data_IF_368045957253
#
_entry.id   IF_368045957253
#
_cell.length_a   1.000
_cell.length_b   1.000
_cell.length_c   1.000
_cell.angle_alpha   90.00
_cell.angle_beta   90.00
_cell.angle_gamma   90.00
#
_symmetry.space_group_name_H-M   'P 1'
#
loop_
_entity.id
_entity.type
_entity.pdbx_description
1 polymer ?
#
# COMPACT_ATOMS: atom_id res chain seq x y z
N UNK A 1 2.67 -2.28 0.32
CA UNK A 1 1.31 -2.04 0.60
C UNK A 1 0.86 -0.81 -0.94
N UNK A 2 0.06 -0.46 -0.70
CA UNK A 2 -1.07 0.31 -1.60
C UNK A 2 -1.95 1.65 -0.91
N UNK A 3 -1.44 2.42 -1.14
CA UNK A 3 -1.95 4.10 -1.26
C UNK A 3 -3.12 4.11 -2.32
N UNK A 4 -4.10 4.64 -1.79
CA UNK A 4 -5.15 4.96 -2.41
C UNK A 4 -5.55 6.51 -2.27
N UNK A 5 -6.65 7.47 -2.92
CA UNK A 5 -7.13 8.49 -2.81
C UNK A 5 -8.34 8.72 -3.70
N UNK A 6 -9.32 9.48 -3.02
CA UNK A 6 -10.16 9.89 -3.93
C UNK A 6 -10.31 11.34 -4.43
N UNK A 7 -10.00 11.24 -5.58
CA UNK A 7 -9.91 12.30 -6.88
C UNK A 7 -11.08 12.86 -7.05
N UNK A 8 -12.84 12.48 -6.87
CA UNK A 8 -13.63 13.28 -6.89
C UNK A 8 -13.72 14.38 -5.89
N UNK A 9 -15.08 15.37 -6.09
CA UNK A 9 -15.20 16.27 -5.00
C UNK A 9 -16.24 15.92 -4.22
N UNK A 10 -16.84 14.49 -4.56
CA UNK A 10 -17.70 13.84 -3.84
C UNK A 10 -17.72 13.24 -3.12
N UNK A 11 -18.10 12.72 -1.35
CA UNK A 11 -17.16 12.08 -0.57
C UNK A 11 -17.67 10.49 -1.37
N UNK A 12 -17.05 10.02 -0.60
CA UNK A 12 -16.87 8.18 -0.76
C UNK A 12 -17.04 7.24 0.77
N UNK A 13 -18.26 6.33 0.75
CA UNK A 13 -18.47 6.13 1.75
C UNK A 13 -18.36 5.09 1.83
N UNK A 14 -17.60 4.03 2.88
CA UNK A 14 -18.00 3.03 3.25
C UNK A 14 -16.45 2.38 2.40
N UNK A 15 -15.51 2.83 2.48
CA UNK A 15 -14.25 2.32 1.62
C UNK A 15 -13.81 0.95 2.27
N UNK A 16 -13.54 0.24 1.07
CA UNK A 16 -12.68 -0.93 1.52
C UNK A 16 -12.21 -1.65 0.18
N UNK A 17 -11.08 -1.86 1.10
CA UNK A 17 -9.67 -2.53 0.05
C UNK A 17 -9.56 -3.75 -0.14
N UNK A 18 -9.93 -4.40 -1.20
CA UNK A 18 -9.68 -6.13 -0.87
C UNK A 18 -8.66 -6.81 -2.01
N UNK A 19 -8.13 -7.62 -1.95
CA UNK A 19 -7.09 -8.43 -3.06
C UNK A 19 -7.44 -9.43 -3.41
N UNK A 20 -6.73 -9.95 -4.89
CA UNK A 20 -6.68 -11.28 -5.15
C UNK A 20 -5.56 -11.52 -5.97
N UNK A 21 -4.76 -12.54 -5.71
CA UNK A 21 -3.68 -13.12 -5.90
C UNK A 21 -3.65 -14.13 -7.36
N UNK A 22 -4.32 -13.96 -8.42
CA UNK A 22 -4.18 -14.70 -9.56
C UNK A 22 -2.92 -15.54 -9.91
N UNK A 23 -3.39 -16.79 -9.83
CA UNK A 23 -1.93 -17.93 -10.56
C UNK A 23 -2.02 -18.73 -10.95
N UNK A 24 -1.44 -19.39 -12.09
CA UNK A 24 -1.92 -20.83 -12.29
C UNK A 24 -1.12 -21.87 -11.07
N UNK A 25 -2.01 -22.56 -11.07
CA UNK A 25 -1.51 -23.73 -9.59
C UNK A 25 -2.10 -25.34 -10.27
N UNK A 26 -1.09 -26.43 -10.06
CA UNK A 26 -1.29 -27.46 -9.65
C UNK A 26 -1.87 -28.28 -9.27
N UNK A 27 -2.55 -28.65 -8.93
CA UNK A 27 -3.61 -29.73 -7.82
C UNK A 27 -2.91 -30.52 -7.22
N UNK A 28 -3.27 -31.38 -6.32
CA UNK A 28 -2.73 -32.43 -5.77
C UNK A 28 -3.20 -33.70 -6.48
N UNK A 29 -4.22 -33.85 -7.63
CA UNK A 29 -4.38 -34.30 -8.48
C UNK A 29 -3.85 -34.74 -9.66
N UNK A 30 -2.75 -33.90 -9.65
CA UNK A 30 -2.62 -33.41 -10.88
C UNK A 30 -3.30 -32.38 -11.99
N UNK A 31 -3.97 -32.23 -11.84
CA UNK A 31 -4.85 -31.06 -12.72
C UNK A 31 -3.87 -29.58 -12.57
N UNK A 32 -4.44 -29.51 -13.81
CA UNK A 32 -3.50 -27.52 -13.89
C UNK A 32 -4.96 -26.38 -14.13
N UNK A 33 -4.82 -25.70 -12.77
CA UNK A 33 -5.62 -25.26 -12.73
C UNK A 33 -5.03 -23.01 -12.97
N UNK A 34 -5.24 -23.15 -14.58
CA UNK A 34 -4.89 -21.78 -14.91
C UNK A 34 -5.20 -20.39 -14.40
N UNK A 35 -6.00 -20.62 -13.37
CA UNK A 35 -6.67 -19.06 -12.63
C UNK A 35 -7.09 -19.56 -11.51
N UNK A 36 -6.15 -20.01 -10.42
CA UNK A 36 -6.02 -19.84 -8.97
C UNK A 36 -6.68 -18.36 -8.40
N UNK A 37 -7.44 -18.43 -7.75
CA UNK A 37 -7.60 -17.10 -6.99
C UNK A 37 -7.73 -17.01 -5.29
N UNK A 38 -6.84 -16.83 -5.02
CA UNK A 38 -6.46 -16.16 -3.49
C UNK A 38 -6.80 -15.24 -2.72
N UNK A 39 -7.50 -15.06 -1.67
CA UNK A 39 -7.43 -14.08 -1.01
C UNK A 39 -6.78 -13.47 -0.86
N UNK A 40 -6.34 -12.09 -0.67
CA UNK A 40 -5.21 -11.04 -0.13
C UNK A 40 -6.12 -9.74 0.92
N UNK A 41 -6.23 -9.69 2.28
CA UNK A 41 -7.15 -9.45 3.21
C UNK A 41 -6.04 -7.70 3.21
N UNK A 42 -7.16 -6.71 3.03
CA UNK A 42 -5.88 -5.50 3.21
C UNK A 42 -6.43 -5.26 4.45
N UNK A 43 -5.20 -4.06 5.16
CA UNK A 43 -6.10 -3.47 6.64
C UNK A 43 -5.26 -2.42 6.52
N UNK A 44 -5.70 -1.02 7.13
CA UNK A 44 -5.57 0.07 7.30
C UNK A 44 -5.31 0.88 8.80
N UNK A 45 -4.57 1.36 9.30
CA UNK A 45 -4.22 1.97 10.64
C UNK A 45 -5.21 2.60 10.89
N UNK A 46 -6.77 2.21 10.91
CA UNK A 46 -7.66 3.50 11.53
C UNK A 46 -8.58 2.54 12.22
N UNK A 47 -9.07 2.94 13.13
CA UNK A 47 -9.98 2.07 14.67
C UNK A 47 -11.58 1.67 13.67
N UNK A 48 -11.71 1.72 12.62
CA UNK A 48 -12.73 1.12 11.59
C UNK A 48 -12.22 0.71 10.32
N UNK A 49 -13.34 -0.58 10.04
CA UNK A 49 -12.95 -1.48 8.94
C UNK A 49 -13.32 -0.38 7.87
N UNK A 50 -14.22 0.76 7.59
CA UNK A 50 -14.58 1.82 6.66
C UNK A 50 -13.64 3.17 7.21
N UNK A 51 -12.68 3.56 6.76
CA UNK A 51 -11.62 4.72 6.61
C UNK A 51 -12.15 6.16 5.48
N UNK A 52 -12.36 6.84 5.84
CA UNK A 52 -12.92 8.39 5.73
C UNK A 52 -11.49 8.66 4.77
N UNK A 53 -11.75 8.10 3.57
CA UNK A 53 -10.85 8.65 2.35
C UNK A 53 -11.29 9.93 2.09
N UNK A 54 -11.20 11.06 2.79
CA UNK A 54 -10.99 12.44 2.24
C UNK A 54 -9.43 13.11 2.24
N UNK A 55 -8.32 12.29 2.51
CA UNK A 55 -6.77 12.33 2.54
C UNK A 55 -6.44 11.09 2.25
N UNK A 56 -5.18 10.71 1.02
CA UNK A 56 -4.94 9.61 0.56
C UNK A 56 -4.62 8.83 2.22
N UNK A 57 -4.85 7.97 1.71
CA UNK A 57 -4.62 6.27 2.96
C UNK A 57 -3.44 5.35 2.20
N UNK A 58 -2.74 4.73 2.96
CA UNK A 58 -2.23 3.58 3.11
C UNK A 58 -2.64 2.56 3.55
N UNK A 59 -2.77 1.45 2.64
CA UNK A 59 -3.28 0.06 3.05
C UNK A 59 -2.51 -0.80 2.69
N UNK A 60 -2.32 -1.87 3.74
CA UNK A 60 -1.11 -2.61 3.60
C UNK A 60 -2.13 -4.68 4.06
N UNK A 61 -1.07 -4.93 3.58
CA UNK A 61 -1.72 -7.20 4.01
C UNK A 61 -0.40 -7.36 4.37
N UNK A 62 -0.70 -7.83 5.13
CA UNK A 62 0.50 -8.40 6.57
C UNK A 62 0.70 -9.78 5.70
N UNK A 63 2.17 -10.03 5.63
CA UNK A 63 2.60 -11.58 5.29
C UNK A 63 3.11 -12.21 5.98
N UNK A 64 1.75 -13.04 6.86
CA UNK A 64 1.89 -14.00 8.39
C UNK A 64 2.01 -15.42 7.48
N UNK A 65 2.24 -16.20 8.40
CA UNK A 65 2.23 -17.59 7.72
C UNK A 65 0.85 -18.26 7.20
N UNK A 66 -0.52 -17.05 6.85
CA UNK A 66 -1.56 -17.53 6.72
C UNK A 66 -1.88 -16.55 5.11
N UNK A 67 -0.60 -15.91 4.90
CA UNK A 67 -0.68 -14.96 3.55
C UNK A 67 -0.28 -15.97 2.39
N UNK A 68 -0.94 -15.49 1.33
CA UNK A 68 -1.07 -16.15 -0.17
C UNK A 68 0.82 -16.02 -0.73
N UNK A 69 0.84 -15.05 0.07
CA UNK A 69 2.60 -14.23 -0.33
C UNK A 69 3.39 -14.59 0.72
N UNK A 70 3.72 -15.55 2.09
CA UNK A 70 4.03 -15.81 2.62
C UNK A 70 5.69 -16.51 2.01
N UNK A 71 5.24 -17.66 0.63
CA UNK A 71 6.72 -18.56 0.17
C UNK A 71 7.79 -17.41 -0.36
N UNK A 72 7.61 -15.99 -0.84
CA UNK A 72 8.10 -14.73 -1.23
C UNK A 72 9.07 -14.14 -0.04
N UNK A 73 8.29 -13.80 0.92
CA UNK A 73 8.84 -12.93 2.34
C UNK A 73 9.86 -14.21 3.02
N UNK A 74 9.92 -15.51 3.11
CA UNK A 74 10.38 -16.43 3.47
C UNK A 74 12.03 -16.43 2.81
N UNK A 75 12.50 -16.37 1.96
CA UNK A 75 13.77 -16.33 0.70
C UNK A 75 14.58 -15.57 1.40
N UNK A 76 15.89 -16.03 1.47
CA UNK A 76 17.25 -14.94 1.85
C UNK A 76 17.29 -13.63 1.07
N UNK A 77 17.04 -12.63 1.05
CA UNK A 77 16.99 -11.65 -0.03
C UNK A 77 15.58 -10.78 0.10
N UNK A 78 14.50 -11.37 0.19
CA UNK A 78 13.47 -10.94 0.42
C UNK A 78 13.26 -10.64 -1.41
N UNK A 79 12.13 -10.76 -1.94
CA UNK A 79 11.31 -10.00 -3.21
C UNK A 79 10.91 -10.76 -4.23
N UNK A 80 10.59 -10.55 -5.18
CA UNK A 80 10.04 -11.16 -6.36
C UNK A 80 11.08 -12.31 -7.40
N UNK A 81 12.32 -12.36 -6.87
CA UNK A 81 13.24 -12.56 -8.17
C UNK A 81 13.17 -14.39 -8.10
N UNK A 82 12.31 -14.87 -7.91
CA UNK A 82 12.28 -16.71 -8.10
C UNK A 82 11.54 -16.29 -9.26
N UNK A 83 11.40 -16.82 -10.31
CA UNK A 83 10.96 -17.17 -11.36
C UNK A 83 9.74 -17.96 -11.52
N UNK A 84 10.05 -19.11 -10.63
CA UNK A 84 9.20 -20.44 -10.53
C UNK A 84 7.92 -19.65 -9.83
N UNK A 85 8.02 -18.46 -8.65
CA UNK A 85 6.85 -17.88 -7.88
C UNK A 85 6.78 -16.62 -8.77
N UNK A 86 7.50 -15.89 -9.07
CA UNK A 86 7.14 -14.68 -9.68
C UNK A 86 5.87 -14.74 -11.28
N UNK A 87 4.89 -15.57 -11.31
CA UNK A 87 3.71 -15.89 -12.33
C UNK A 87 2.65 -16.00 -11.71
N UNK A 88 2.26 -14.91 -10.70
CA UNK A 88 1.10 -13.98 -10.29
C UNK A 88 0.92 -12.72 -10.98
N UNK A 89 -0.70 -12.29 -10.65
CA UNK A 89 -1.25 -11.06 -10.84
C UNK A 89 -1.69 -10.75 -9.27
N UNK A 90 -1.47 -9.50 -8.78
CA UNK A 90 -2.28 -9.24 -7.69
C UNK A 90 -3.35 -8.27 -7.72
N UNK A 91 -4.89 -8.50 -8.47
CA UNK A 91 -5.86 -7.92 -8.49
C UNK A 91 -6.22 -7.02 -7.01
N UNK A 92 -6.17 -5.80 -7.00
CA UNK A 92 -6.69 -4.93 -6.15
C UNK A 92 -8.00 -4.47 -6.29
N UNK A 93 -9.17 -4.50 -5.46
CA UNK A 93 -10.64 -3.42 -5.85
C UNK A 93 -10.64 -2.73 -4.44
N UNK A 94 -11.23 -1.92 -4.95
CA UNK A 94 -11.36 -0.74 -3.80
C UNK A 94 -13.11 -0.64 -4.49
N UNK A 95 -14.03 -0.99 -3.47
CA UNK A 95 -15.31 -0.54 -3.00
C UNK A 95 -15.74 0.65 -2.30
N UNK A 96 -16.88 1.31 -2.71
CA UNK A 96 -17.72 2.02 -1.69
C UNK A 96 -18.49 2.76 -2.62
N UNK A 97 -18.98 3.53 -1.72
CA UNK A 97 -20.64 4.15 -2.02
C UNK A 97 -20.43 5.89 -2.29
N UNK A 98 -21.11 6.51 -3.40
CA UNK A 98 -20.07 7.91 -3.79
C UNK A 98 -21.95 8.90 -2.70
N UNK A 99 -21.39 9.15 -2.02
CA UNK A 99 -22.26 9.93 -1.33
C UNK A 99 -23.78 11.01 -2.02
N UNK A 100 -23.18 11.33 -2.77
CA UNK A 100 -24.18 12.41 -3.43
C UNK A 100 -25.01 11.68 -4.08
N UNK A 101 -24.88 10.41 -4.54
CA UNK A 101 -26.15 9.51 -5.30
C UNK A 101 -26.37 8.22 -4.96
N UNK A 102 -25.68 7.97 -3.76
CA UNK A 102 -26.15 6.50 -3.18
C UNK A 102 -25.35 5.04 -4.23
N UNK A 103 -24.82 5.57 -5.42
CA UNK A 103 -23.76 4.64 -6.47
C UNK A 103 -23.21 3.87 -5.66
N UNK A 104 -23.05 2.58 -6.14
CA UNK A 104 -21.86 2.02 -5.90
C UNK A 104 -20.79 2.15 -6.75
N UNK A 105 -19.64 2.22 -6.19
CA UNK A 105 -18.26 2.51 -7.34
C UNK A 105 -17.68 1.47 -6.72
N UNK A 106 -16.81 0.47 -7.67
CA UNK A 106 -15.80 -0.25 -7.72
C UNK A 106 -15.11 0.45 -8.28
N UNK A 107 -13.45 0.48 -8.04
CA UNK A 107 -12.40 0.64 -8.55
C UNK A 107 -11.59 -0.64 -8.61
N UNK A 108 -10.69 -1.09 -9.84
CA UNK A 108 -9.56 -2.17 -9.72
C UNK A 108 -8.29 -1.68 -10.62
N UNK A 109 -7.71 -2.33 -10.01
CA UNK A 109 -6.12 -2.30 -10.59
C UNK A 109 -5.21 -3.54 -10.23
N UNK A 110 -4.49 -3.65 -11.33
CA UNK A 110 -3.58 -5.29 -10.75
C UNK A 110 -2.52 -4.70 -10.57
N UNK A 111 -1.28 -5.65 -10.33
CA UNK A 111 0.15 -5.15 -10.33
C UNK A 111 0.49 -6.75 -10.88
N UNK A 112 1.96 -6.89 -11.39
CA UNK A 112 2.68 -7.93 -11.83
C UNK A 112 3.85 -7.58 -10.65
N UNK A 113 4.56 -8.99 -10.45
CA UNK A 113 5.00 -9.04 -9.70
C UNK A 113 6.43 -7.88 -9.63
N UNK A 114 6.53 -7.75 -10.85
CA UNK A 114 7.76 -6.92 -11.56
C UNK A 114 7.23 -5.43 -10.95
N UNK A 115 6.06 -5.12 -10.70
CA UNK A 115 5.56 -3.57 -10.87
C UNK A 115 5.63 -3.60 -8.83
N UNK A 116 5.54 -4.83 -7.74
CA UNK A 116 5.58 -4.38 -6.77
C UNK A 116 6.91 -4.69 -6.30
N UNK A 117 7.59 -3.26 -4.98
CA UNK A 117 8.64 -3.07 -5.35
C UNK A 117 8.96 -3.10 -4.13
N UNK A 118 9.97 -4.11 -3.56
CA UNK A 118 10.56 -5.21 -2.02
C UNK A 118 11.68 -3.94 -1.74
N UNK A 119 11.42 -3.26 -0.48
CA UNK A 119 11.70 -2.54 0.30
C UNK A 119 11.60 -1.38 0.09
N UNK A 120 10.86 -1.28 -0.50
CA UNK A 120 9.85 0.90 -0.45
C UNK A 120 9.00 1.16 0.08
N UNK A 121 9.03 2.11 0.68
CA UNK A 121 7.92 2.70 1.50
C UNK A 121 7.39 4.09 0.47
N UNK A 122 6.41 4.54 1.05
CA UNK A 122 5.54 5.85 0.58
C UNK A 122 5.97 6.81 1.28
N UNK A 123 6.75 7.63 0.98
CA UNK A 123 7.11 9.48 1.88
C UNK A 123 5.74 9.78 2.09
N UNK A 124 5.56 10.24 3.06
CA UNK A 124 4.27 11.22 3.70
C UNK A 124 3.78 12.33 2.65
N UNK A 125 2.74 12.05 2.32
CA UNK A 125 2.26 12.94 1.64
C UNK A 125 0.92 14.09 2.25
N UNK A 126 0.65 14.36 3.22
CA UNK A 126 -0.41 14.74 4.21
C UNK A 126 0.77 15.19 4.79
N UNK A 127 0.68 17.29 5.21
CA UNK A 127 1.32 18.25 6.01
C UNK A 127 0.48 19.00 6.52
N UNK A 128 0.47 19.05 7.57
CA UNK A 128 -0.48 20.42 8.51
C UNK A 128 0.25 21.98 7.67
N UNK A 129 -0.31 22.56 7.13
CA UNK A 129 -0.52 23.76 6.78
C UNK A 129 -0.10 24.69 7.94
N UNK A 130 0.44 26.27 7.94
CA UNK A 130 0.95 27.30 9.02
C UNK A 130 -1.04 27.33 9.51
N UNK A 131 -2.17 27.40 8.87
CA UNK A 131 -3.29 27.96 9.03
C UNK A 131 -4.00 26.96 9.30
N UNK A 132 -3.24 25.77 9.90
CA UNK A 132 -4.23 24.85 10.45
C UNK A 132 -4.85 23.81 9.68
N UNK A 133 -4.22 23.55 8.50
CA UNK A 133 -5.24 22.76 7.65
C UNK A 133 -4.25 21.74 6.68
N UNK A 134 -4.77 20.59 6.93
CA UNK A 134 -4.58 19.56 6.20
C UNK A 134 -4.54 19.30 4.69
N UNK A 135 -3.31 19.42 4.18
CA UNK A 135 -3.07 19.23 2.96
C UNK A 135 -2.32 18.36 2.42
N UNK A 136 -3.13 17.02 1.43
CA UNK A 136 -2.24 15.82 0.14
C UNK A 136 -1.70 17.09 -0.74
N UNK A 137 -0.13 16.41 -0.63
CA UNK A 137 0.52 16.71 -2.24
C UNK A 137 0.44 15.99 -3.24
N UNK A 138 -0.16 15.63 -3.91
CA UNK A 138 -0.19 15.11 -4.81
C UNK A 138 1.18 14.59 -6.27
N UNK A 139 1.99 15.65 -6.04
CA UNK A 139 2.96 15.36 -6.57
C UNK A 139 4.11 14.53 -5.71
N UNK A 140 3.73 13.98 -5.21
CA UNK A 140 4.66 12.70 -4.27
C UNK A 140 3.50 11.99 -4.15
N UNK A 141 2.57 11.62 -4.38
CA UNK A 141 1.64 10.22 -4.35
C UNK A 141 1.95 9.20 -4.97
N UNK A 142 2.65 9.18 -5.99
CA UNK A 142 2.89 7.68 -6.39
C UNK A 142 4.72 7.62 -6.62
N UNK A 143 5.51 9.06 -5.68
CA UNK A 143 6.96 8.59 -5.12
C UNK A 143 7.09 7.75 -3.92
N UNK A 144 8.01 6.66 -4.27
CA UNK A 144 8.58 5.58 -3.16
C UNK A 144 9.92 6.15 -2.79
N UNK A 145 10.30 5.80 -1.89
CA UNK A 145 11.82 5.44 -1.23
C UNK A 145 12.26 4.40 -0.71
N UNK A 146 12.77 3.79 -0.68
CA UNK A 146 13.99 3.06 -0.05
C UNK A 146 14.00 2.53 1.50
N UNK A 147 13.28 1.57 1.89
CA UNK A 147 13.14 1.69 3.54
C UNK A 147 14.41 1.41 4.36
N UNK A 148 14.46 2.71 4.69
CA UNK A 148 15.92 2.42 6.02
C UNK A 148 15.59 1.20 6.68
N UNK A 149 14.70 0.95 7.54
CA UNK A 149 13.88 -0.24 8.58
C UNK A 149 14.51 -1.38 7.70
N UNK A 150 15.60 -2.54 8.43
CA UNK A 150 15.36 -3.86 7.86
C UNK A 150 13.80 -4.53 7.59
N UNK A 151 13.31 -5.54 7.41
CA UNK A 151 12.25 -5.77 7.05
C UNK A 151 11.89 -6.87 8.59
N UNK A 152 10.90 -6.32 8.98
CA UNK A 152 10.82 -7.35 10.36
C UNK A 152 10.58 -8.73 10.41
N UNK A 153 11.39 -9.64 9.86
CA UNK A 153 10.79 -10.54 9.63
C UNK A 153 10.62 -11.85 11.09
N UNK A 154 9.73 -11.47 11.82
CA UNK A 154 10.06 -12.15 13.56
C UNK A 154 9.96 -14.00 12.90
N UNK A 155 11.59 -14.63 13.05
CA UNK A 155 11.58 -15.47 13.29
C UNK A 155 10.63 -16.33 14.12
N UNK A 156 9.98 -17.52 13.80
CA UNK A 156 9.21 -18.02 15.35
C UNK A 156 10.35 -18.82 16.24
N UNK A 157 10.36 -17.76 17.29
CA UNK A 157 11.36 -18.62 18.19
C UNK A 157 11.97 -17.55 19.04
N UNK A 158 11.96 -16.08 18.80
CA UNK A 158 12.81 -15.03 20.14
C UNK A 158 11.75 -14.77 20.67
N UNK A 159 11.91 -14.72 21.64
CA UNK A 159 11.28 -13.93 23.12
C UNK A 159 12.23 -12.73 22.93
N UNK A 160 11.69 -11.52 22.96
CA UNK A 160 12.84 -10.31 23.49
C UNK A 160 12.20 -9.60 24.90
N UNK A 161 12.79 -9.63 25.11
CA UNK A 161 12.64 -8.62 26.06
C UNK A 161 12.16 -6.99 26.44
N UNK A 162 11.00 -6.46 26.45
CA UNK A 162 11.04 -4.73 26.41
C UNK A 162 12.28 -4.35 27.10
N UNK A 163 12.78 -3.04 26.42
CA UNK A 163 13.73 -2.12 26.84
C UNK A 163 13.21 -1.19 25.95
N UNK A 164 12.48 0.22 26.96
CA UNK A 164 11.55 1.36 26.27
C UNK A 164 13.07 1.68 25.48
N UNK A 165 13.02 2.61 24.02
CA UNK A 165 14.07 3.29 23.88
C UNK A 165 12.99 4.80 22.92
N UNK A 166 14.09 6.12 23.74
CA UNK A 166 13.29 7.04 23.99
C UNK A 166 13.83 7.60 22.31
N UNK A 167 12.74 8.31 21.87
CA UNK A 167 12.90 8.74 20.17
C UNK A 167 14.27 10.00 20.55
N UNK A 168 15.11 10.01 19.81
CA UNK A 168 16.19 10.73 19.96
C UNK A 168 15.77 12.07 18.33
N UNK A 169 15.76 13.15 19.50
CA UNK A 169 15.29 14.53 18.34
C UNK A 169 16.34 14.22 17.21
N UNK A 170 17.53 13.96 16.94
CA UNK A 170 18.38 14.09 15.44
C UNK A 170 17.36 13.74 14.27
N UNK A 171 16.13 12.62 14.71
CA UNK A 171 15.45 12.22 13.56
C UNK A 171 14.29 12.66 12.92
N UNK A 172 13.85 13.89 13.61
CA UNK A 172 12.72 15.16 13.40
C UNK A 172 13.49 15.98 12.78
N UNK A 173 14.97 16.49 12.80
CA UNK A 173 15.29 17.42 12.18
C UNK A 173 15.33 17.37 10.93
N UNK A 174 16.14 15.95 10.25
CA UNK A 174 16.15 15.06 8.94
C UNK A 174 14.92 15.33 8.38
N UNK A 175 13.45 15.00 9.27
CA UNK A 175 12.38 15.18 8.53
C UNK A 175 11.60 16.58 7.99
N UNK A 176 12.16 17.24 8.97
CA UNK A 176 11.84 19.10 8.63
C UNK A 176 12.80 19.06 7.22
N UNK A 177 13.94 18.81 7.36
CA UNK A 177 14.94 19.09 6.05
C UNK A 177 14.66 18.76 5.01
N UNK A 178 13.93 17.58 5.09
CA UNK A 178 13.48 16.67 3.72
C UNK A 178 11.94 17.38 3.11
N UNK A 179 11.43 17.59 4.41
CA UNK A 179 9.94 18.21 4.09
C UNK A 179 10.39 19.71 3.22
N UNK A 180 11.09 20.76 3.89
CA UNK A 180 11.30 21.99 2.67
C UNK A 180 12.14 21.55 1.63
N UNK A 181 13.54 20.84 1.62
CA UNK A 181 13.39 20.37 0.08
C UNK A 181 12.97 19.67 -0.64
N UNK A 182 11.03 19.56 -0.53
CA UNK A 182 10.09 19.37 -1.27
C UNK A 182 9.69 20.20 -1.86
N UNK A 183 9.45 21.67 -1.46
CA UNK A 183 8.62 22.52 -1.38
C UNK A 183 9.27 23.69 -2.61
N UNK A 184 10.44 23.37 -2.76
CA UNK A 184 11.04 24.31 -4.04
C UNK A 184 11.18 23.30 -5.08
N UNK A 185 10.95 22.28 -5.96
CA UNK A 185 10.60 21.67 -7.13
C UNK A 185 9.12 21.66 -8.18
N UNK A 186 8.88 22.88 -8.88
CA UNK A 186 7.54 22.94 -9.27
C UNK A 186 6.82 21.68 -10.36
N UNK A 187 5.69 22.12 -10.82
CA UNK A 187 5.24 21.09 -11.37
C UNK A 187 5.36 20.79 -12.86
N UNK A 188 4.74 19.68 -13.19
CA UNK A 188 4.33 19.68 -14.43
C UNK A 188 2.74 18.74 -14.82
N UNK A 189 2.12 19.20 -15.72
CA UNK A 189 1.07 18.88 -16.42
C UNK A 189 0.15 17.68 -16.28
N UNK A 190 -1.40 18.08 -16.99
CA UNK A 190 -2.11 16.75 -16.31
C UNK A 190 -2.52 15.95 -17.49
N UNK A 191 -2.54 14.36 -17.38
CA UNK A 191 -3.16 13.40 -17.70
C UNK A 191 -4.70 12.92 -17.21
N UNK A 192 -5.15 12.14 -17.88
CA UNK A 192 -6.80 11.88 -17.79
C UNK A 192 -7.02 11.60 -16.34
N UNK A 193 -8.23 12.35 -15.80
CA UNK A 193 -8.31 12.34 -14.34
C UNK A 193 -8.78 10.89 -14.16
N UNK A 194 -8.41 9.96 -13.17
CA UNK A 194 -8.68 9.16 -12.79
C UNK A 194 -9.99 9.34 -11.22
N UNK A 195 -10.81 8.83 -11.27
CA UNK A 195 -11.73 9.29 -10.10
C UNK A 195 -11.10 8.65 -8.71
N UNK A 196 -10.65 7.91 -8.85
CA UNK A 196 -9.78 6.85 -8.02
C UNK A 196 -8.52 6.65 -8.12
N UNK A 197 -7.22 6.99 -7.09
CA UNK A 197 -5.92 6.91 -7.70
C UNK A 197 -5.52 6.25 -6.70
N UNK A 198 -5.11 4.76 -7.39
CA UNK A 198 -4.18 3.63 -6.52
C UNK A 198 -2.70 3.65 -6.91
N UNK A 199 -1.88 3.41 -6.05
CA UNK A 199 -0.57 3.29 -6.68
C UNK A 199 -0.01 2.28 -5.41
N UNK A 200 1.00 1.51 -5.44
CA UNK A 200 1.40 0.24 -4.99
C UNK A 200 2.82 0.66 -4.03
N UNK A 201 3.36 0.38 -3.78
CA UNK A 201 5.20 0.07 -3.14
C UNK A 201 5.36 -1.97 -2.79
#
# INVERSE_FOLDING_TARGET
>A
MIRVANMRKSLLIGCQVTGKLLQTSLTKEGETVRLDQRNVPFSVDTSSDSPFLILPLTFYHVIDDSSPLRAWANKAGGGWTDPELADFELMVIMNATVESTSATCQVRTSYLPDEILWGYEFPPVVSLCPNGKYVADFAFFDKVAKTKTSPMFKRPGSFQSNGGGTISEATEGEKIRLEQSYRDKGEPERGRRLSVRISNV
#
